data_IF_380169819012
#
_entry.id   IF_380169819012
#
_cell.length_a   1.000
_cell.length_b   1.000
_cell.length_c   1.000
_cell.angle_alpha   90.00
_cell.angle_beta   90.00
_cell.angle_gamma   90.00
#
_symmetry.space_group_name_H-M   'P 1'
#
loop_
_entity.id
_entity.type
_entity.pdbx_description
1 polymer ?
#
# COMPACT_ATOMS: atom_id res chain seq x y z
N UNK A 1 -0.71 2.22 -6.64
CA UNK A 1 0.68 2.31 -6.48
C UNK A 1 1.39 1.49 -6.32
N UNK A 2 2.02 0.54 -6.92
CA UNK A 2 3.53 -0.94 -6.54
C UNK A 2 3.93 -0.50 -4.99
N UNK A 3 3.84 -1.44 -3.90
CA UNK A 3 5.19 -1.52 -2.90
C UNK A 3 5.22 -2.63 -2.52
N UNK A 4 6.57 -2.29 -1.76
CA UNK A 4 7.32 -3.95 -1.58
C UNK A 4 8.41 -3.22 -0.41
N UNK A 5 8.16 -3.40 0.52
CA UNK A 5 8.56 -3.21 1.90
C UNK A 5 9.12 -2.17 2.54
N UNK A 6 7.46 -1.29 2.41
CA UNK A 6 7.46 0.24 2.64
C UNK A 6 6.95 0.73 4.10
N UNK A 7 7.61 -0.22 4.89
CA UNK A 7 6.20 -0.23 6.29
C UNK A 7 6.55 1.34 6.79
N UNK A 8 7.84 2.06 6.39
CA UNK A 8 8.40 3.60 7.24
C UNK A 8 7.38 4.58 6.60
N UNK A 9 7.07 4.21 5.00
CA UNK A 9 6.49 5.96 4.24
C UNK A 9 5.09 5.18 3.56
N UNK A 10 4.90 4.32 3.81
CA UNK A 10 3.58 3.72 2.82
C UNK A 10 2.50 4.88 3.47
N UNK A 11 1.91 4.76 5.02
CA UNK A 11 1.17 5.46 5.68
C UNK A 11 1.54 6.85 5.13
N UNK A 12 2.27 7.44 5.18
CA UNK A 12 2.48 8.88 4.41
C UNK A 12 1.67 9.42 3.17
N UNK A 13 2.64 8.29 2.38
CA UNK A 13 1.81 8.21 0.83
C UNK A 13 0.20 8.16 0.54
N UNK A 14 -0.58 6.94 1.44
CA UNK A 14 -1.62 6.72 1.16
C UNK A 14 -2.12 7.97 1.97
N UNK A 15 -1.85 8.61 3.24
CA UNK A 15 -2.96 10.07 3.96
C UNK A 15 -2.40 10.99 2.54
N UNK A 16 -1.34 10.89 2.07
CA UNK A 16 -1.16 12.02 0.95
C UNK A 16 -2.19 12.14 -0.23
N UNK A 17 -1.94 10.96 -0.72
CA UNK A 17 -3.39 10.38 -2.08
C UNK A 17 -4.74 10.64 -1.68
N UNK A 18 -5.25 10.73 -0.35
CA UNK A 18 -6.61 10.77 -0.25
C UNK A 18 -7.08 11.79 0.18
N UNK A 19 -5.92 12.98 -0.13
CA UNK A 19 -6.29 14.32 -0.21
C UNK A 19 -6.97 14.69 -1.76
N UNK A 20 -6.53 14.03 -2.62
CA UNK A 20 -6.34 13.96 -3.88
C UNK A 20 -7.52 12.77 -4.81
N UNK A 21 -7.82 11.95 -4.36
CA UNK A 21 -8.07 11.14 -4.85
C UNK A 21 -9.63 10.02 -3.79
N UNK A 22 -10.39 9.96 -4.35
CA UNK A 22 -11.87 9.09 -3.36
C UNK A 22 -11.17 7.74 -2.98
N UNK A 23 -10.11 7.08 -3.22
CA UNK A 23 -10.25 5.89 -3.09
C UNK A 23 -7.98 5.60 -3.86
N UNK A 24 -7.68 4.92 -2.67
CA UNK A 24 -6.27 4.23 -3.20
C UNK A 24 -6.24 2.68 -3.22
N UNK A 25 -5.62 2.50 -4.47
CA UNK A 25 -5.41 1.39 -5.02
C UNK A 25 -3.58 0.88 -4.62
N UNK A 26 -3.42 0.12 -3.72
CA UNK A 26 -2.20 -0.51 -3.37
C UNK A 26 -1.77 -1.67 -3.93
N UNK A 27 -0.87 -1.86 -4.74
CA UNK A 27 -0.26 -3.42 -5.49
C UNK A 27 1.11 -3.57 -4.74
N UNK A 28 0.84 -4.57 -3.67
CA UNK A 28 1.55 -5.27 -2.85
C UNK A 28 2.51 -6.39 -3.86
N UNK A 29 3.82 -6.16 -4.25
CA UNK A 29 4.15 -7.33 -4.83
C UNK A 29 5.49 -8.02 -4.01
N UNK A 30 4.59 -8.58 -2.98
CA UNK A 30 5.06 -9.32 -2.11
C UNK A 30 6.14 -9.33 -0.72
N UNK A 31 5.58 -7.99 -0.21
CA UNK A 31 6.42 -7.86 1.15
C UNK A 31 5.76 -8.38 2.23
N UNK A 32 7.53 -8.63 3.09
CA UNK A 32 7.36 -9.71 3.88
C UNK A 32 7.48 -8.39 5.47
N UNK A 33 7.00 -7.25 5.24
CA UNK A 33 6.66 -6.01 6.36
C UNK A 33 5.40 -6.00 6.34
N UNK A 34 5.59 -4.80 7.23
CA UNK A 34 4.07 -4.50 7.59
C UNK A 34 3.38 -3.92 6.78
N UNK A 35 3.80 -3.26 5.44
CA UNK A 35 3.44 -2.97 4.62
C UNK A 35 2.17 -2.80 4.11
N UNK A 36 1.79 -4.15 3.96
CA UNK A 36 -0.01 -4.82 3.45
C UNK A 36 -0.58 -4.12 5.11
N UNK A 37 -0.07 -4.92 5.76
CA UNK A 37 -1.09 -4.34 7.56
C UNK A 37 -1.72 -3.09 7.58
N UNK A 38 -0.54 -1.97 6.93
CA UNK A 38 -0.26 -0.60 7.09
C UNK A 38 -1.27 -0.02 6.58
N UNK A 39 -0.77 -0.53 5.14
CA UNK A 39 -1.95 0.01 4.00
C UNK A 39 -3.22 -0.56 4.14
N UNK A 40 -3.84 -1.56 4.57
CA UNK A 40 -5.02 -2.22 4.67
C UNK A 40 -5.76 -1.21 5.83
N UNK A 41 -5.12 -1.01 7.04
CA UNK A 41 -5.92 -0.27 8.42
C UNK A 41 -5.95 1.41 7.90
N UNK A 42 -5.01 1.78 6.41
CA UNK A 42 -5.69 3.29 6.11
C UNK A 42 -7.12 3.00 5.41
N UNK A 43 -7.34 2.00 5.24
CA UNK A 43 -8.34 1.67 4.22
C UNK A 43 -8.20 1.92 2.61
N UNK A 44 -7.01 1.88 2.19
CA UNK A 44 -6.22 1.44 0.91
C UNK A 44 -7.03 -0.20 0.58
N UNK A 45 -7.06 -0.09 -1.01
CA UNK A 45 -7.83 -1.59 -1.57
C UNK A 45 -6.42 -2.24 -1.81
N UNK A 46 -6.17 -3.31 -1.34
CA UNK A 46 -4.96 -3.75 -1.77
C UNK A 46 -4.97 -4.76 -2.32
N UNK A 47 -3.85 -5.32 -3.99
CA UNK A 47 -4.05 -6.13 -4.76
C UNK A 47 -2.74 -6.80 -4.28
N UNK A 48 -2.79 -7.66 -3.64
CA UNK A 48 -1.07 -8.91 -3.90
C UNK A 48 -0.96 -9.96 -4.67
N UNK A 49 0.35 -9.83 -5.35
CA UNK A 49 1.09 -10.76 -5.98
C UNK A 49 1.99 -10.96 -5.00
N UNK A 50 2.12 -12.15 -5.27
CA UNK A 50 2.52 -13.31 -4.84
C UNK A 50 4.09 -13.37 -5.17
N UNK A 51 4.06 -12.57 -6.45
CA UNK A 51 5.71 -12.79 -6.88
C UNK A 51 5.25 -11.77 -7.89
N UNK A 52 6.66 -10.91 -8.02
CA UNK A 52 7.19 -9.79 -8.58
C UNK A 52 7.23 -10.48 -10.38
N UNK A 53 6.17 -10.02 -11.50
CA UNK A 53 6.71 -10.71 -12.97
C UNK A 53 6.51 -9.56 -13.82
#
# INVERSE_FOLDING_TARGET
>A
MPAYNEEAYIAKTIVGARRHADAVLVVDDGSTDETVAIAEALGAIVVRHATNR
#
